data_IF_903295819104
#
_entry.id   IF_903295819104
#
_cell.length_a   1.000
_cell.length_b   1.000
_cell.length_c   1.000
_cell.angle_alpha   90.00
_cell.angle_beta   90.00
_cell.angle_gamma   90.00
#
_symmetry.space_group_name_H-M   'P 1'
#
loop_
_entity.id
_entity.type
_entity.pdbx_description
1 polymer ?
#
# COMPACT_ATOMS: atom_id res chain seq x y z
N UNK A 1 22.32 1.19 -3.93
CA UNK A 1 20.93 0.42 -4.42
C UNK A 1 20.11 0.11 -2.91
N UNK A 2 21.25 -0.69 -1.65
CA UNK A 2 20.33 -0.27 -0.50
C UNK A 2 19.90 1.12 -0.15
N UNK A 3 20.57 1.78 0.01
CA UNK A 3 19.91 2.96 0.63
C UNK A 3 19.05 3.61 0.02
N UNK A 4 19.18 3.44 -1.82
CA UNK A 4 17.74 3.83 -2.38
C UNK A 4 16.66 3.49 -1.36
N UNK A 5 16.87 2.27 -1.60
CA UNK A 5 15.60 1.09 -1.09
C UNK A 5 15.11 1.79 0.16
N UNK A 6 16.45 1.99 1.29
CA UNK A 6 15.61 2.25 2.56
C UNK A 6 15.24 3.71 2.31
N UNK A 7 15.98 4.81 2.01
CA UNK A 7 15.34 6.20 2.06
C UNK A 7 13.76 6.19 1.33
N UNK A 8 13.69 5.98 0.02
CA UNK A 8 12.47 5.67 -0.39
C UNK A 8 11.69 5.01 0.43
N UNK A 9 11.31 3.85 0.38
CA UNK A 9 10.91 3.04 0.95
C UNK A 9 10.41 3.58 2.69
N UNK A 10 11.43 4.18 3.45
CA UNK A 10 10.69 4.75 4.70
C UNK A 10 9.86 5.84 4.50
N UNK A 11 10.04 6.82 3.02
CA UNK A 11 9.08 7.71 2.58
C UNK A 11 7.92 7.59 2.54
N UNK A 12 7.90 6.03 1.96
CA UNK A 12 6.47 5.84 1.28
C UNK A 12 6.01 4.84 2.30
N UNK A 13 6.87 4.25 3.42
CA UNK A 13 5.83 3.48 4.66
C UNK A 13 5.45 4.67 5.65
N UNK A 14 5.82 5.67 5.94
CA UNK A 14 6.25 6.97 6.91
C UNK A 14 4.31 7.76 6.03
N UNK A 15 4.45 7.83 4.81
CA UNK A 15 3.55 8.54 3.97
C UNK A 15 2.59 7.88 3.81
N UNK A 16 2.74 6.19 3.69
CA UNK A 16 1.43 5.06 3.93
C UNK A 16 1.00 5.20 4.99
N UNK A 17 1.84 4.69 6.12
CA UNK A 17 1.36 4.67 7.87
C UNK A 17 0.61 6.07 8.02
N UNK A 18 0.69 7.02 7.88
CA UNK A 18 -0.20 8.64 8.39
C UNK A 18 -1.28 8.74 6.57
N UNK A 19 -0.95 8.86 5.32
CA UNK A 19 -2.39 8.98 5.07
C UNK A 19 -3.44 7.65 4.89
N UNK A 20 -2.48 6.73 5.28
CA UNK A 20 -3.96 5.73 5.82
C UNK A 20 -4.47 5.79 6.60
N UNK A 21 -3.97 6.33 7.79
CA UNK A 21 -4.67 6.04 9.41
C UNK A 21 -5.75 7.36 8.69
N UNK A 22 -4.88 8.63 8.38
CA UNK A 22 -5.99 9.76 7.73
C UNK A 22 -7.13 9.41 7.06
N UNK A 23 -7.29 8.49 6.25
CA UNK A 23 -8.32 8.62 5.16
C UNK A 23 -9.24 7.75 5.96
N UNK A 24 -8.06 5.97 6.51
CA UNK A 24 -9.93 5.43 7.46
C UNK A 24 -10.40 6.31 8.94
N UNK A 25 -9.90 7.45 9.71
CA UNK A 25 -10.05 7.82 10.74
C UNK A 25 -11.49 8.98 10.13
N UNK A 26 -11.00 9.72 8.81
CA UNK A 26 -11.73 11.01 8.13
C UNK A 26 -12.74 10.71 7.51
N UNK A 27 -12.55 9.06 6.97
CA UNK A 27 -13.54 8.64 6.17
C UNK A 27 -14.87 7.95 6.50
N UNK A 28 -14.62 7.79 7.92
CA UNK A 28 -15.89 6.84 8.72
C UNK A 28 -17.26 7.03 8.51
N UNK A 29 -17.35 8.95 8.00
CA UNK A 29 -19.11 9.23 7.76
C UNK A 29 -19.06 9.59 6.32
N UNK A 30 -18.56 8.66 5.77
CA UNK A 30 -18.53 9.10 4.13
C UNK A 30 -19.19 7.64 3.70
N UNK A 31 -19.57 7.91 2.28
CA UNK A 31 -20.21 6.66 1.81
C UNK A 31 -19.38 5.87 1.55
N UNK A 32 -19.96 4.28 1.14
CA UNK A 32 -18.96 3.06 1.10
C UNK A 32 -17.88 3.40 -0.27
N UNK A 33 -18.77 3.65 -0.99
CA UNK A 33 -18.08 3.63 -2.26
C UNK A 33 -16.94 4.85 -2.80
N UNK A 34 -16.87 5.96 -1.57
CA UNK A 34 -16.14 7.19 -1.43
C UNK A 34 -15.08 6.96 -0.76
N UNK A 35 -15.34 6.29 -0.14
CA UNK A 35 -14.29 5.38 1.09
C UNK A 35 -12.79 4.70 0.30
N UNK A 36 -13.75 3.57 -0.58
CA UNK A 36 -13.12 2.85 -1.41
C UNK A 36 -12.08 3.66 -2.03
N UNK A 37 -12.86 4.70 -2.93
CA UNK A 37 -11.52 5.55 -4.21
C UNK A 37 -10.84 6.13 -3.07
N UNK A 38 -10.97 6.81 -2.06
CA UNK A 38 -10.27 7.17 -1.18
C UNK A 38 -8.59 6.43 -0.53
N UNK A 39 -9.13 5.33 -0.35
CA UNK A 39 -8.15 4.05 0.30
C UNK A 39 -7.37 3.39 -1.39
N UNK A 40 -8.01 3.52 -2.47
CA UNK A 40 -7.35 3.41 -3.30
C UNK A 40 -6.17 4.83 -3.24
N UNK A 41 -6.75 5.68 -3.73
CA UNK A 41 -5.92 7.05 -3.81
C UNK A 41 -4.75 6.84 -2.53
N UNK A 42 -5.14 6.99 -1.50
CA UNK A 42 -3.91 6.64 -0.69
C UNK A 42 -2.94 5.71 -0.59
N UNK A 43 -3.19 4.50 -1.27
CA UNK A 43 -2.33 3.58 -1.80
C UNK A 43 -1.48 3.72 -3.06
N UNK A 44 -1.61 4.60 -3.88
CA UNK A 44 -1.05 5.00 -4.96
C UNK A 44 -0.15 6.74 -4.86
N UNK A 45 -0.32 6.74 -4.14
CA UNK A 45 0.19 8.03 -3.28
C UNK A 45 1.11 7.50 -2.70
N UNK A 46 1.08 6.73 -1.87
CA UNK A 46 2.35 5.71 -0.83
C UNK A 46 3.10 5.00 -1.55
N UNK A 47 2.34 4.13 -3.00
CA UNK A 47 3.47 3.85 -3.88
C UNK A 47 4.47 4.43 -5.02
N UNK A 48 3.92 5.58 -5.13
CA UNK A 48 4.58 6.33 -5.68
C UNK A 48 6.13 6.81 -5.14
N UNK A 49 6.63 6.46 -4.53
CA UNK A 49 7.85 6.49 -4.10
C UNK A 49 8.65 5.07 -4.67
N UNK A 50 8.07 4.16 -5.16
CA UNK A 50 8.68 3.66 -6.32
C UNK A 50 9.11 3.75 -7.34
N UNK A 51 8.41 4.88 -8.26
CA UNK A 51 8.85 5.47 -9.18
C UNK A 51 10.30 6.76 -9.06
N UNK A 52 10.03 7.21 -7.78
CA UNK A 52 11.06 7.63 -7.51
C UNK A 52 12.70 7.16 -6.94
N UNK A 53 12.50 6.62 -6.23
CA UNK A 53 13.09 5.36 -5.67
C UNK A 53 13.99 4.86 -7.09
N UNK A 54 13.63 4.31 -7.68
CA UNK A 54 13.99 3.48 -8.99
C UNK A 54 14.49 4.65 -10.28
N UNK A 55 14.25 5.67 -10.18
CA UNK A 55 14.53 7.08 -10.76
C UNK A 55 15.96 7.74 -9.73
N UNK A 56 15.52 7.96 -8.67
CA UNK A 56 16.80 8.67 -8.19
C UNK A 56 18.23 7.48 -7.98
N UNK A 57 17.55 6.13 -8.27
CA UNK A 57 19.22 5.28 -8.25
C UNK A 57 19.89 5.09 -9.48
N UNK A 58 18.86 5.51 -10.68
CA UNK A 58 19.09 5.20 -12.05
C UNK A 58 20.09 6.90 -12.35
N UNK A 59 19.40 8.02 -12.03
CA UNK A 59 20.15 8.88 -12.19
C UNK A 59 21.33 10.09 -11.53
N UNK A 60 21.16 8.83 -10.45
CA UNK A 60 22.05 9.59 -9.31
C UNK A 60 23.06 8.46 -8.25
N UNK A 61 23.02 7.45 -8.80
CA UNK A 61 23.61 6.16 -8.15
C UNK A 61 24.17 5.20 -9.41
N UNK A 62 23.16 5.40 -10.60
CA UNK A 62 23.98 3.90 -11.70
C UNK A 62 24.31 4.76 -13.06
N UNK A 63 24.87 6.04 -12.69
CA UNK A 63 25.38 6.47 -13.97
C UNK A 63 24.10 7.08 -15.23
N UNK A 64 22.92 6.86 -14.67
CA UNK A 64 22.04 7.29 -15.68
C UNK A 64 21.25 6.16 -16.26
N UNK A 65 21.64 4.45 -16.21
CA UNK A 65 21.39 3.82 -17.24
C UNK A 65 20.88 2.52 -15.90
N UNK A 66 19.83 2.01 -16.02
CA UNK A 66 19.74 0.88 -15.38
C UNK A 66 18.68 -0.28 -16.05
N UNK A 67 18.60 -1.38 -15.38
CA UNK A 67 17.86 -2.64 -16.64
C UNK A 67 16.57 -3.03 -15.70
N UNK A 68 16.00 -3.32 -16.36
CA UNK A 68 14.54 -4.13 -15.86
C UNK A 68 14.79 -5.18 -14.48
N UNK A 69 15.34 -5.52 -14.52
CA UNK A 69 15.61 -6.30 -12.79
C UNK A 69 16.08 -5.72 -12.03
N UNK A 70 16.85 -4.78 -12.24
CA UNK A 70 17.46 -4.22 -11.32
C UNK A 70 16.07 -3.17 -10.90
N UNK A 71 15.54 -2.16 -11.14
CA UNK A 71 14.42 -1.89 -11.37
C UNK A 71 13.56 -2.25 -10.38
N UNK A 72 13.10 -3.62 -11.19
CA UNK A 72 12.51 -4.55 -10.59
C UNK A 72 12.81 -4.64 -9.36
N UNK A 73 13.65 -5.17 -8.47
CA UNK A 73 14.26 -5.27 -7.27
C UNK A 73 14.08 -4.07 -6.47
N UNK A 74 14.29 -3.36 -6.86
CA UNK A 74 14.38 -2.07 -6.04
C UNK A 74 12.76 -1.62 -5.92
N UNK A 75 12.08 -1.52 -6.78
CA UNK A 75 11.08 -1.30 -6.30
C UNK A 75 9.82 -1.90 -6.30
N UNK A 76 10.00 -3.54 -5.39
CA UNK A 76 9.45 -4.24 -4.60
C UNK A 76 9.82 -4.53 -3.26
N UNK A 77 11.14 -4.13 -3.40
CA UNK A 77 11.36 -3.66 -2.13
C UNK A 77 11.06 -2.54 -1.49
N UNK A 78 10.84 -1.46 -1.91
CA UNK A 78 10.21 -0.14 -1.53
C UNK A 78 8.48 -0.66 -1.30
N UNK A 79 8.13 -1.19 -1.96
CA UNK A 79 6.42 -1.42 -1.90
C UNK A 79 6.37 -2.20 -0.80
N UNK A 80 7.38 -3.22 -0.38
CA UNK A 80 6.98 -3.60 1.05
C UNK A 80 7.46 -3.27 2.23
N UNK A 81 8.12 -2.15 1.71
CA UNK A 81 8.44 -1.10 3.17
C UNK A 81 6.51 -0.23 3.46
N UNK A 82 6.28 0.23 1.46
CA UNK A 82 4.94 1.11 1.98
C UNK A 82 3.93 -0.18 2.46
N UNK A 83 4.05 -1.04 1.79
CA UNK A 83 2.95 -1.66 2.06
C UNK A 83 2.58 -2.27 4.23
N UNK A 84 3.97 -2.30 4.47
CA UNK A 84 4.51 -2.69 6.20
C UNK A 84 3.47 -1.22 6.38
N UNK A 85 3.56 -0.22 6.06
CA UNK A 85 3.14 1.30 6.81
C UNK A 85 1.46 1.22 6.90
N UNK A 86 1.25 0.81 5.64
CA UNK A 86 -0.31 0.81 5.39
C UNK A 86 -0.93 -0.34 6.17
N UNK A 87 -0.51 -1.80 6.08
CA UNK A 87 -0.69 -2.71 7.22
C UNK A 87 -0.98 -2.45 7.89
N UNK A 88 0.13 -1.86 9.30
CA UNK A 88 0.32 -1.12 10.73
C UNK A 88 -0.65 0.11 10.39
N UNK A 89 -1.04 0.61 9.78
CA UNK A 89 -2.01 1.63 9.69
C UNK A 89 -3.68 1.12 9.67
N UNK A 90 -4.04 0.45 9.01
CA UNK A 90 -5.00 -0.69 9.14
C UNK A 90 -4.98 -1.89 10.49
N UNK A 91 -3.81 -2.37 10.56
CA UNK A 91 -4.43 -2.60 12.23
C UNK A 91 -5.01 -1.80 13.10
N UNK A 92 -3.58 -0.59 13.28
CA UNK A 92 -3.83 0.45 14.28
C UNK A 92 -5.55 0.47 14.28
N UNK A 93 -6.19 0.50 12.90
CA UNK A 93 -7.04 1.44 13.10
C UNK A 93 -8.48 0.28 13.54
N UNK A 94 -8.10 -0.97 12.76
CA UNK A 94 -9.49 -2.23 13.42
C UNK A 94 -8.94 -2.61 14.44
N UNK A 95 -8.19 -2.35 15.06
CA UNK A 95 -7.68 -3.18 16.38
C UNK A 95 -8.22 -1.89 17.81
N UNK A 96 -8.05 -0.69 17.49
CA UNK A 96 -7.61 -0.04 18.57
C UNK A 96 -8.14 1.56 18.43
N UNK A 97 -8.69 1.87 17.00
CA UNK A 97 -9.26 2.69 16.70
C UNK A 97 -10.90 2.74 16.63
N UNK A 98 -11.28 1.52 15.76
CA UNK A 98 -12.75 0.79 15.16
C UNK A 98 -12.76 -0.44 15.72
N UNK A 99 -12.90 -1.07 17.07
CA UNK A 99 -12.70 -2.58 16.65
C UNK A 99 -13.87 -3.17 16.44
N UNK A 100 -14.98 -2.53 16.61
CA UNK A 100 -16.34 -2.74 15.80
C UNK A 100 -16.22 -3.39 14.39
N UNK A 101 -15.44 -2.81 13.71
CA UNK A 101 -15.17 -2.41 11.97
C UNK A 101 -15.68 -3.61 11.26
N UNK A 102 -15.27 -4.77 11.55
CA UNK A 102 -15.63 -6.32 11.22
C UNK A 102 -16.89 -6.56 11.26
N UNK A 103 -17.62 -6.12 12.67
CA UNK A 103 -18.38 -6.96 12.46
C UNK A 103 -19.85 -6.12 12.21
N UNK A 104 -19.59 -4.46 11.63
CA UNK A 104 -20.20 -3.63 11.55
C UNK A 104 -20.24 -4.14 9.59
N UNK A 105 -19.12 -4.83 9.16
CA UNK A 105 -19.12 -4.75 8.12
C UNK A 105 -19.83 -6.50 7.57
N UNK A 106 -20.26 -7.20 8.67
CA UNK A 106 -20.15 -8.24 8.74
C UNK A 106 -21.78 -8.25 8.55
N UNK A 107 -22.66 -7.47 9.17
CA UNK A 107 -23.83 -7.46 9.42
C UNK A 107 -24.39 -6.32 8.01
N UNK A 108 -23.51 -5.15 7.49
CA UNK A 108 -23.90 -4.99 5.82
C UNK A 108 -24.01 -6.29 5.14
N UNK A 109 -22.89 -7.07 5.05
CA UNK A 109 -23.33 -8.68 4.21
C UNK A 109 -24.08 -9.18 4.64
N UNK A 110 -24.86 -9.20 5.54
CA UNK A 110 -25.56 -10.25 5.83
C UNK A 110 -27.43 -9.18 5.28
N UNK A 111 -27.36 -7.76 5.89
CA UNK A 111 -28.43 -6.99 5.37
C UNK A 111 -28.74 -6.90 4.15
N UNK A 112 -26.87 -7.25 3.19
CA UNK A 112 -27.14 -7.33 1.76
C UNK A 112 -27.34 -8.94 1.22
N UNK A 113 -28.18 -10.10 2.28
CA UNK A 113 -28.21 -11.23 1.84
C UNK A 113 -27.09 -12.03 1.61
N UNK A 114 -25.93 -12.13 1.70
CA UNK A 114 -24.30 -12.27 1.40
C UNK A 114 -23.68 -13.36 2.37
N UNK A 115 -24.95 -14.07 3.50
CA UNK A 115 -24.22 -14.62 4.95
C UNK A 115 -23.03 -15.62 4.70
N UNK A 116 -22.99 -16.34 3.11
CA UNK A 116 -22.58 -17.54 2.78
C UNK A 116 -21.08 -16.84 2.17
N UNK A 117 -20.50 -15.21 2.20
CA UNK A 117 -19.52 -14.94 1.52
C UNK A 117 -18.83 -14.32 2.60
N UNK A 118 -19.65 -14.44 4.08
CA UNK A 118 -18.48 -13.55 5.07
C UNK A 118 -17.44 -14.52 5.15
N UNK A 119 -15.88 -13.93 5.30
CA UNK A 119 -15.14 -14.77 6.07
C UNK A 119 -14.24 -13.80 7.54
N UNK A 120 -14.37 -14.46 8.43
CA UNK A 120 -14.26 -13.78 9.75
C UNK A 120 -12.56 -13.64 9.72
N UNK A 121 -12.20 -12.30 9.99
CA UNK A 121 -10.75 -11.92 9.74
C UNK A 121 -10.60 -11.20 11.13
N UNK A 122 -9.55 -11.63 11.59
CA UNK A 122 -8.73 -11.08 12.75
C UNK A 122 -8.23 -9.21 12.16
N UNK A 123 -8.25 -8.41 13.03
CA UNK A 123 -7.30 -7.19 12.32
C UNK A 123 -5.99 -7.57 12.49
N UNK A 124 -5.06 -8.28 12.36
CA UNK A 124 -3.78 -8.97 12.02
C UNK A 124 -4.25 -9.68 10.38
N UNK A 125 -5.14 -10.46 10.47
CA UNK A 125 -5.21 -11.47 9.11
C UNK A 125 -5.84 -10.08 8.04
N UNK A 126 -6.31 -9.10 8.34
CA UNK A 126 -7.07 -8.26 7.90
C UNK A 126 -5.71 -7.21 7.45
N UNK A 127 -4.61 -6.67 8.34
CA UNK A 127 -3.43 -6.18 8.09
C UNK A 127 -2.71 -6.80 6.88
N UNK A 128 -2.14 -8.31 7.54
CA UNK A 128 -1.82 -8.95 6.70
C UNK A 128 -1.95 -9.22 4.94
N UNK A 129 -3.18 -9.21 5.11
CA UNK A 129 -4.39 -9.21 3.47
C UNK A 129 -3.84 -7.67 2.63
N UNK A 130 -3.61 -6.87 3.49
CA UNK A 130 -3.82 -5.30 3.19
C UNK A 130 -2.11 -5.40 2.40
N UNK A 131 -1.13 -6.12 3.66
CA UNK A 131 0.24 -6.04 3.09
C UNK A 131 0.53 -6.91 2.00
N UNK A 132 -0.57 -7.74 1.84
CA UNK A 132 -0.17 -8.61 0.20
C UNK A 132 -0.88 -8.17 -0.46
N UNK A 133 -1.92 -7.29 -0.77
CA UNK A 133 -2.81 -6.32 -1.63
C UNK A 133 -1.95 -5.33 -1.81
N UNK A 134 -1.46 -4.65 -1.32
CA UNK A 134 0.12 -3.43 -1.67
C UNK A 134 1.00 -4.01 -2.29
N UNK A 135 1.96 -5.26 -1.90
CA UNK A 135 2.98 -5.71 -2.40
C UNK A 135 2.47 -6.02 -3.64
N UNK A 136 1.77 -6.74 -3.76
CA UNK A 136 1.29 -7.16 -5.50
C UNK A 136 1.09 -5.69 -6.39
N UNK A 137 0.36 -4.78 -5.70
CA UNK A 137 -0.01 -3.33 -6.56
C UNK A 137 1.70 -2.60 -6.86
N UNK A 138 2.23 -2.68 -5.77
CA UNK A 138 3.63 -2.17 -5.83
C UNK A 138 4.39 -2.76 -6.93
N UNK A 139 4.16 -4.38 -7.00
CA UNK A 139 4.84 -5.27 -8.05
C UNK A 139 4.76 -4.49 -9.32
N UNK A 140 3.33 -4.51 -9.52
CA UNK A 140 2.78 -3.64 -11.27
C UNK A 140 3.23 -2.38 -11.42
N UNK A 141 3.69 -1.81 -10.38
CA UNK A 141 3.98 -0.44 -10.91
C UNK A 141 6.01 -0.43 -10.62
N UNK A 142 6.10 -1.45 -10.06
CA UNK A 142 7.76 -1.37 -10.61
C UNK A 142 7.72 -1.92 -11.56
N UNK A 143 7.08 -2.90 -12.25
CA UNK A 143 7.16 -3.43 -13.73
C UNK A 143 7.31 -1.97 -14.31
N UNK A 144 6.00 -1.37 -14.40
CA UNK A 144 5.89 -0.41 -15.22
C UNK A 144 6.78 0.73 -15.17
N UNK A 145 7.57 1.58 -13.90
CA UNK A 145 8.23 2.05 -13.50
C UNK A 145 9.68 1.60 -14.27
N UNK A 146 10.16 0.23 -14.50
CA UNK A 146 11.13 0.31 -14.58
C UNK A 146 10.78 0.11 -16.51
N UNK A 147 9.78 -0.52 -17.06
CA UNK A 147 9.84 -0.17 -18.40
C UNK A 147 9.61 1.36 -18.77
N UNK A 148 9.89 1.45 -18.07
CA UNK A 148 9.73 3.44 -18.56
C UNK A 148 10.70 4.01 -18.15
N UNK A 149 11.42 3.53 -16.93
CA UNK A 149 12.80 4.00 -16.73
C UNK A 149 14.19 3.82 -17.52
N UNK A 150 14.08 1.96 -17.81
CA UNK A 150 15.02 1.39 -18.36
C UNK A 150 15.87 2.38 -19.47
N UNK A 151 17.35 2.30 -19.35
CA UNK A 151 17.97 2.66 -20.41
C UNK A 151 19.32 1.59 -20.48
N UNK A 152 19.29 0.94 -21.81
CA UNK A 152 20.56 0.34 -22.03
C UNK A 152 21.48 0.79 -22.49
#
# INVERSE_FOLDING_TARGET
MKSTIFKYGLYGLLVGLIIFLIHLTLGKDLSYSTNEILGYISIFISLSFVFFGIKHYRDNVNNGVISLGKALIIGVFISVLVAIGIGIADFIYTQFINPDWFENYYQMMRDAGKENEIIEMSSLNASIFMVTLVTVIGFIISLISGLILQRK
#
